data_IF_725481942339
#
_entry.id   IF_725481942339
#
_cell.length_a   1.000
_cell.length_b   1.000
_cell.length_c   1.000
_cell.angle_alpha   90.00
_cell.angle_beta   90.00
_cell.angle_gamma   90.00
#
_symmetry.space_group_name_H-M   'P 1'
#
loop_
_entity.id
_entity.type
_entity.pdbx_description
1 polymer ?
#
# COMPACT_ATOMS: atom_id res chain seq x y z
N UNK A 1 12.76 12.72 -14.17
CA UNK A 1 12.67 13.09 -13.15
C UNK A 1 11.12 12.85 -11.90
N UNK A 2 11.21 11.73 -11.15
CA UNK A 2 10.23 11.03 -10.47
C UNK A 2 9.33 12.50 -9.32
N UNK A 3 8.43 12.89 -9.47
CA UNK A 3 7.73 13.41 -8.88
C UNK A 3 6.28 13.05 -8.13
N UNK A 4 6.59 12.40 -6.66
CA UNK A 4 5.39 11.46 -6.03
C UNK A 4 4.44 12.89 -5.44
N UNK A 5 4.43 14.07 -5.60
CA UNK A 5 3.46 15.18 -5.22
C UNK A 5 2.32 15.23 -6.34
N UNK A 6 3.33 15.40 -7.91
CA UNK A 6 2.30 15.32 -9.01
C UNK A 6 1.41 13.72 -8.77
N UNK A 7 1.72 12.62 -8.48
CA UNK A 7 1.51 11.86 -8.46
C UNK A 7 0.08 11.56 -7.16
N UNK A 8 0.08 11.88 -6.31
CA UNK A 8 -0.49 11.71 -5.44
C UNK A 8 -1.49 12.91 -5.41
N UNK A 9 -1.23 14.16 -5.87
CA UNK A 9 -2.65 15.30 -6.17
C UNK A 9 -3.43 13.97 -7.68
N UNK A 10 -2.96 13.15 -8.31
CA UNK A 10 -3.59 12.90 -9.81
C UNK A 10 -4.42 11.90 -8.43
N UNK A 11 -3.80 11.15 -7.65
CA UNK A 11 -4.83 10.15 -7.05
C UNK A 11 -5.64 10.73 -6.00
N UNK A 12 -5.33 12.45 -5.76
CA UNK A 12 -6.39 12.88 -4.92
C UNK A 12 -7.64 13.51 -5.61
N UNK A 13 -7.20 13.62 -6.92
CA UNK A 13 -8.41 13.94 -7.69
C UNK A 13 -9.39 12.94 -7.78
N UNK A 14 -8.92 12.08 -8.29
CA UNK A 14 -9.39 10.42 -8.75
C UNK A 14 -10.22 10.23 -7.57
N UNK A 15 -10.00 10.63 -6.11
CA UNK A 15 -10.95 10.38 -5.11
C UNK A 15 -11.88 11.06 -5.18
N UNK A 16 -11.97 12.58 -5.43
CA UNK A 16 -12.61 13.60 -5.08
C UNK A 16 -14.15 13.50 -6.40
N UNK A 17 -13.15 13.37 -8.14
CA UNK A 17 -13.82 12.73 -8.25
C UNK A 17 -15.00 11.50 -8.34
N UNK A 18 -14.71 10.91 -7.30
CA UNK A 18 -15.31 9.11 -6.99
C UNK A 18 -15.20 8.47 -8.11
N UNK A 19 -13.82 8.35 -8.18
CA UNK A 19 -13.22 7.31 -9.44
C UNK A 19 -12.66 6.02 -8.81
N UNK A 20 -12.22 6.37 -7.77
CA UNK A 20 -11.65 5.55 -6.31
C UNK A 20 -12.58 6.15 -5.10
N UNK A 21 -12.46 5.21 -3.78
CA UNK A 21 -12.84 5.27 -2.59
C UNK A 21 -11.82 5.77 -1.26
N UNK A 22 -11.99 5.27 -0.95
CA UNK A 22 -10.56 5.54 0.15
C UNK A 22 -9.57 5.15 -0.39
N UNK A 23 -8.25 5.71 -0.09
CA UNK A 23 -7.00 5.13 -0.76
C UNK A 23 -6.06 4.97 0.49
N UNK A 24 -4.66 4.13 0.30
CA UNK A 24 -3.96 4.57 1.32
C UNK A 24 -2.59 3.95 0.28
N UNK A 25 -0.99 4.18 0.53
CA UNK A 25 0.13 4.22 0.10
C UNK A 25 0.72 2.86 0.88
N UNK A 26 0.92 1.71 0.14
CA UNK A 26 1.60 1.13 0.44
C UNK A 26 2.73 0.45 0.37
N UNK A 27 3.03 -0.81 0.17
CA UNK A 27 4.62 -1.12 -0.31
C UNK A 27 5.68 -0.82 0.02
N UNK A 28 6.77 -0.36 -1.24
CA UNK A 28 8.03 0.15 -0.45
C UNK A 28 7.95 1.38 -0.14
N UNK A 29 7.50 2.69 -0.87
CA UNK A 29 7.17 3.63 -1.04
C UNK A 29 6.22 4.14 0.92
N UNK A 30 5.21 3.25 0.98
CA UNK A 30 4.59 3.40 2.53
C UNK A 30 5.84 3.43 3.49
N UNK A 31 6.54 2.15 3.07
CA UNK A 31 7.84 1.94 4.05
C UNK A 31 9.00 3.04 4.45
N UNK A 32 9.01 3.69 3.38
CA UNK A 32 10.13 5.29 4.17
C UNK A 32 9.43 6.02 4.48
N UNK A 33 8.25 5.95 5.17
CA UNK A 33 8.09 6.76 6.46
C UNK A 33 8.31 6.50 7.67
N UNK A 34 8.39 5.63 7.98
CA UNK A 34 8.56 4.68 8.80
C UNK A 34 10.60 4.10 8.81
N UNK A 35 10.93 3.78 7.97
CA UNK A 35 12.57 3.31 7.63
C UNK A 35 13.37 4.12 6.51
N UNK A 36 14.15 3.26 6.25
CA UNK A 36 15.54 4.21 5.81
C UNK A 36 15.15 3.81 4.24
N UNK A 37 15.44 4.87 3.66
CA UNK A 37 14.74 5.01 1.87
C UNK A 37 14.87 3.77 1.10
N UNK A 38 14.38 3.33 0.63
CA UNK A 38 15.21 2.19 -0.39
C UNK A 38 14.77 2.32 -1.80
N UNK A 39 15.55 1.98 -2.68
CA UNK A 39 15.04 2.44 -4.00
C UNK A 39 13.98 1.59 -4.65
N UNK A 40 13.20 2.25 -5.15
CA UNK A 40 11.70 1.60 -5.81
C UNK A 40 11.46 2.21 -6.87
N UNK A 41 10.54 1.06 -8.10
CA UNK A 41 10.33 1.95 -9.51
C UNK A 41 8.74 2.78 -9.17
N UNK A 42 7.96 1.86 -8.28
CA UNK A 42 6.88 2.05 -8.83
C UNK A 42 6.28 2.24 -6.90
N UNK A 43 5.10 2.86 -6.92
CA UNK A 43 4.39 3.34 -5.86
C UNK A 43 2.99 2.41 -5.95
N UNK A 44 2.76 1.73 -4.70
CA UNK A 44 1.90 0.84 -4.52
C UNK A 44 0.60 2.04 -3.76
N UNK A 45 -0.51 1.99 -4.63
CA UNK A 45 -1.87 2.34 -4.16
C UNK A 45 -3.02 1.76 -4.15
N UNK A 46 -3.31 1.28 -3.13
CA UNK A 46 -4.35 0.37 -1.96
C UNK A 46 -5.35 1.49 -2.20
N UNK A 47 -6.46 1.03 -2.84
CA UNK A 47 -7.85 1.22 -3.12
C UNK A 47 -9.20 0.67 -3.21
N UNK A 48 -9.68 1.52 -2.44
CA UNK A 48 -11.14 0.51 -2.43
C UNK A 48 -12.56 1.81 -3.24
N UNK A 49 -13.22 0.92 -3.64
CA UNK A 49 -14.19 1.49 -4.43
C UNK A 49 -15.57 1.77 -3.69
N UNK A 50 -16.19 2.76 -4.40
CA UNK A 50 -17.99 2.71 -3.77
C UNK A 50 -18.83 1.60 -4.01
N UNK A 51 -19.64 0.91 -3.62
CA UNK A 51 -20.83 0.55 -4.09
C UNK A 51 -20.13 -0.92 -4.69
N UNK A 52 -19.18 -1.63 -4.89
CA UNK A 52 -18.43 -2.55 -4.88
C UNK A 52 -18.27 -3.18 -3.53
N UNK A 53 -19.09 -5.07 -3.90
CA UNK A 53 -19.04 -6.04 -2.72
C UNK A 53 -17.96 -6.70 -2.14
N UNK A 54 -17.20 -6.86 -1.18
CA UNK A 54 -15.75 -6.98 -0.99
C UNK A 54 -15.37 -8.32 -1.65
N UNK A 55 -16.47 -9.49 -2.07
CA UNK A 55 -16.18 -10.19 -2.54
C UNK A 55 -16.14 -10.34 -4.51
N UNK A 56 -16.36 -9.28 -4.74
CA UNK A 56 -16.20 -9.06 -6.06
C UNK A 56 -15.12 -9.08 -6.97
N UNK A 57 -15.02 -9.25 -8.46
CA UNK A 57 -14.15 -9.36 -8.92
C UNK A 57 -13.35 -7.70 -9.63
N UNK A 58 -12.90 -6.90 -9.07
CA UNK A 58 -12.87 -5.53 -9.40
C UNK A 58 -12.36 -5.33 -10.35
N UNK A 59 -12.69 -4.79 -11.40
CA UNK A 59 -12.06 -3.61 -12.69
C UNK A 59 -11.18 -2.70 -12.29
N UNK A 60 -9.96 -2.32 -13.32
CA UNK A 60 -9.55 -1.54 -12.99
C UNK A 60 -9.64 -0.69 -14.03
N UNK A 61 -10.57 -0.86 -15.06
CA UNK A 61 -11.32 -0.04 -16.05
C UNK A 61 -11.10 1.14 -15.67
N UNK A 62 -12.61 1.70 -14.53
CA UNK A 62 -12.73 3.11 -14.23
C UNK A 62 -10.97 4.02 -14.15
N UNK A 63 -10.31 3.54 -13.75
CA UNK A 63 -9.20 4.12 -13.37
C UNK A 63 -8.61 4.45 -14.48
N UNK A 64 -8.15 3.53 -15.83
CA UNK A 64 -7.76 3.85 -16.41
C UNK A 64 -8.66 4.78 -17.82
N UNK A 65 -10.04 4.64 -17.73
CA UNK A 65 -10.50 5.15 -18.81
C UNK A 65 -10.78 6.93 -18.00
N UNK A 66 -10.44 6.97 -17.03
CA UNK A 66 -10.41 8.38 -16.10
C UNK A 66 -9.24 9.01 -16.63
N UNK A 67 -7.84 8.32 -16.99
CA UNK A 67 -6.30 8.45 -16.20
C UNK A 67 -6.18 8.70 -18.17
N UNK A 68 -6.71 7.70 -18.96
CA UNK A 68 -6.10 8.01 -20.50
C UNK A 68 -6.29 9.21 -21.06
N UNK A 69 -7.53 9.73 -20.90
CA UNK A 69 -7.97 11.30 -21.31
C UNK A 69 -6.97 12.26 -20.94
N UNK A 70 -6.66 12.56 -19.51
CA UNK A 70 -5.28 12.74 -19.35
C UNK A 70 -4.28 13.13 -19.53
N UNK A 71 -3.85 12.17 -20.76
CA UNK A 71 -2.61 11.85 -21.16
C UNK A 71 -1.53 10.68 -20.32
N UNK A 72 -2.14 10.52 -19.07
CA UNK A 72 -1.40 9.43 -18.62
C UNK A 72 -1.14 8.27 -19.43
N UNK A 73 0.16 7.44 -19.45
CA UNK A 73 0.18 6.32 -19.81
C UNK A 73 0.04 5.02 -19.23
N UNK A 74 -0.66 3.73 -20.05
CA UNK A 74 -0.79 2.84 -19.04
C UNK A 74 0.11 1.87 -19.77
N UNK A 75 0.74 1.09 -18.91
CA UNK A 75 1.50 0.44 -19.19
C UNK A 75 1.45 -1.03 -18.33
N UNK A 76 0.78 -2.14 -19.48
CA UNK A 76 0.25 -3.33 -18.38
C UNK A 76 -0.44 -3.02 -16.77
N UNK A 77 0.10 -3.23 -16.06
CA UNK A 77 -1.06 -3.24 -14.81
C UNK A 77 -0.69 -1.68 -13.71
N UNK A 78 0.44 -1.03 -14.27
CA UNK A 78 0.54 0.72 -14.17
C UNK A 78 0.37 1.43 -14.99
N UNK A 79 0.15 2.54 -13.93
CA UNK A 79 0.10 3.72 -14.75
C UNK A 79 1.11 4.76 -14.78
N UNK A 80 1.78 5.46 -15.65
CA UNK A 80 2.93 6.26 -15.79
C UNK A 80 1.85 7.76 -15.15
N UNK A 81 2.34 7.97 -13.67
CA UNK A 81 1.93 9.44 -13.02
C UNK A 81 3.44 10.03 -12.57
N UNK A 82 3.16 11.33 -12.74
CA UNK A 82 4.45 12.41 -12.24
C UNK A 82 6.22 11.29 -12.58
N UNK A 83 6.24 10.44 -13.41
CA UNK A 83 7.44 9.82 -13.36
C UNK A 83 7.71 8.38 -12.79
N UNK A 84 6.91 8.58 -11.88
CA UNK A 84 6.24 6.87 -11.10
C UNK A 84 5.42 5.80 -12.54
N UNK A 85 5.76 5.01 -12.19
CA UNK A 85 5.18 3.65 -12.48
C UNK A 85 3.67 3.50 -10.67
N UNK A 86 2.83 3.54 -10.90
CA UNK A 86 1.73 3.99 -10.08
C UNK A 86 0.91 2.01 -10.04
N UNK A 87 1.20 1.42 -9.40
CA UNK A 87 0.21 0.64 -9.39
C UNK A 87 -1.24 0.25 -8.22
N UNK A 88 -2.58 0.34 -8.69
CA UNK A 88 -3.88 0.59 -8.30
C UNK A 88 -3.91 -1.30 -7.75
N UNK A 89 -4.27 -1.05 -6.80
CA UNK A 89 -4.27 -2.37 -6.00
C UNK A 89 -5.80 -2.50 -5.26
N UNK A 90 -6.87 -3.08 -5.73
CA UNK A 90 -7.54 -2.99 -4.92
C UNK A 90 -7.97 -4.04 -3.77
N UNK A 91 -8.54 -3.51 -2.60
CA UNK A 91 -8.67 -3.84 -1.41
C UNK A 91 -9.68 -5.06 -1.05
N UNK A 92 -9.03 -6.36 -1.69
CA UNK A 92 -9.95 -7.34 -1.87
C UNK A 92 -10.36 -8.17 -1.34
N UNK A 93 -9.54 -8.65 -0.08
CA UNK A 93 -10.17 -9.03 1.42
C UNK A 93 -10.37 -8.39 2.56
N UNK A 94 -10.12 -8.53 3.62
CA UNK A 94 -10.03 -8.01 5.29
C UNK A 94 -8.81 -7.88 5.63
N UNK A 95 -7.57 -8.14 5.85
CA UNK A 95 -6.51 -7.29 6.03
C UNK A 95 -6.60 -6.13 4.94
N UNK A 96 -6.48 -5.91 3.89
CA UNK A 96 -6.11 -4.94 3.06
C UNK A 96 -7.36 -3.82 3.12
N UNK A 97 -8.78 -4.27 3.57
CA UNK A 97 -9.68 -3.43 4.09
C UNK A 97 -9.49 -2.79 5.33
N UNK A 98 -9.11 -3.62 6.17
CA UNK A 98 -8.37 -3.21 7.50
C UNK A 98 -7.62 -2.16 7.29
N UNK A 99 -6.39 -2.38 6.69
CA UNK A 99 -5.27 -1.83 6.63
C UNK A 99 -5.43 -0.61 5.88
N UNK A 100 -6.30 -0.62 5.09
CA UNK A 100 -7.13 0.42 4.68
C UNK A 100 -7.79 1.57 5.22
N UNK A 101 -8.70 1.09 5.27
CA UNK A 101 -9.48 1.69 7.12
C UNK A 101 -8.66 2.21 8.00
N UNK A 102 -7.75 1.71 8.79
CA UNK A 102 -6.15 2.18 9.34
C UNK A 102 -5.55 3.65 9.14
N UNK A 103 -5.17 3.28 7.67
CA UNK A 103 -4.27 4.22 7.27
C UNK A 103 -4.36 5.83 8.00
N UNK A 104 -3.00 5.93 8.44
CA UNK A 104 -2.46 7.22 9.02
C UNK A 104 -2.86 8.50 8.09
N UNK A 105 -3.47 9.80 8.24
CA UNK A 105 -3.19 11.24 7.47
C UNK A 105 -1.39 11.73 7.75
N UNK A 106 -1.16 11.90 6.34
CA UNK A 106 -0.04 12.53 6.62
C UNK A 106 0.07 12.98 5.30
N UNK A 107 1.53 14.43 4.79
CA UNK A 107 1.69 14.80 3.79
C UNK A 107 3.18 14.26 3.24
N UNK A 108 3.05 14.37 2.02
CA UNK A 108 4.42 14.37 1.25
C UNK A 108 4.23 16.24 0.72
N UNK A 109 5.37 16.45 0.75
CA UNK A 109 5.40 18.30 1.15
C UNK A 109 3.79 18.39 1.06
N UNK A 110 3.66 19.46 0.26
CA UNK A 110 2.00 20.14 0.18
C UNK A 110 0.74 19.52 -0.29
N UNK A 111 0.93 17.67 -0.27
CA UNK A 111 0.18 17.26 -0.98
C UNK A 111 -0.28 15.95 0.73
N UNK A 112 -1.65 16.49 0.59
CA UNK A 112 -2.26 15.71 1.54
C UNK A 112 -2.33 14.32 1.60
N UNK A 113 -2.21 12.84 2.23
CA UNK A 113 -2.26 11.82 1.33
C UNK A 113 -2.69 10.90 2.68
N UNK A 114 -2.19 9.63 2.59
CA UNK A 114 -2.46 8.57 3.73
C UNK A 114 -1.76 7.39 3.41
N UNK A 115 -1.26 7.22 4.66
CA UNK A 115 -0.75 5.96 4.70
C UNK A 115 -0.81 4.56 5.41
N UNK A 116 -0.18 3.34 4.75
CA UNK A 116 -0.80 2.46 5.80
C UNK A 116 0.29 2.37 7.13
N UNK A 117 -0.17 2.03 8.52
CA UNK A 117 0.66 2.14 9.64
C UNK A 117 1.60 0.74 9.25
N UNK A 118 2.68 0.59 10.28
CA UNK A 118 3.43 -0.38 10.07
C UNK A 118 3.46 -1.38 9.74
N UNK A 119 2.31 -1.44 11.15
CA UNK A 119 1.67 -3.09 11.43
C UNK A 119 1.37 -3.61 10.38
N UNK A 120 0.24 -3.06 9.76
CA UNK A 120 -0.25 -3.21 8.08
C UNK A 120 0.88 -4.08 7.18
N UNK A 121 1.86 -3.09 6.84
CA UNK A 121 2.79 -2.73 6.20
C UNK A 121 3.35 -4.76 6.66
N UNK A 122 3.89 -4.36 7.56
CA UNK A 122 4.39 -5.85 8.04
C UNK A 122 3.77 -7.08 7.74
N UNK A 123 2.48 -7.03 8.07
CA UNK A 123 1.58 -8.03 8.10
C UNK A 123 0.90 -8.46 6.22
N UNK A 124 1.37 -7.25 5.93
CA UNK A 124 1.31 -7.77 4.00
C UNK A 124 2.13 -8.16 3.71
N UNK A 125 3.80 -7.89 3.88
CA UNK A 125 4.49 -8.06 4.03
C UNK A 125 4.96 -9.74 4.01
N UNK A 126 4.35 -10.22 5.12
CA UNK A 126 4.53 -11.35 5.78
C UNK A 126 3.59 -12.24 4.78
N UNK A 127 2.24 -12.06 4.33
CA UNK A 127 1.33 -12.52 4.08
C UNK A 127 1.73 -12.72 2.23
N UNK A 128 2.19 -11.68 1.72
CA UNK A 128 2.54 -11.97 0.25
C UNK A 128 4.40 -12.84 0.20
N UNK A 129 5.53 -12.53 1.13
CA UNK A 129 6.10 -13.90 0.85
C UNK A 129 7.03 -13.39 -0.07
N UNK A 130 6.85 -12.45 -0.49
CA UNK A 130 8.59 -12.44 -1.62
C UNK A 130 9.82 -11.83 -0.89
N UNK A 131 10.92 -12.49 -1.63
CA UNK A 131 12.14 -11.73 -0.76
C UNK A 131 12.12 -10.74 -0.92
N UNK A 132 12.03 -9.64 -1.69
CA UNK A 132 12.10 -8.13 -1.23
C UNK A 132 10.84 -7.74 0.29
N UNK A 133 10.00 -8.42 0.47
CA UNK A 133 9.04 -8.46 1.75
C UNK A 133 9.50 -8.89 2.66
N UNK A 134 10.46 -9.61 2.87
CA UNK A 134 11.17 -10.24 3.93
C UNK A 134 12.23 -9.86 4.40
N UNK A 135 13.15 -9.06 3.66
CA UNK A 135 13.56 -7.92 3.54
C UNK A 135 13.43 -6.60 4.51
N UNK A 136 12.04 -6.46 3.91
CA UNK A 136 11.37 -5.33 4.56
C UNK A 136 10.71 -5.62 6.04
N UNK A 137 10.67 -6.59 6.13
CA UNK A 137 10.33 -7.20 7.57
C UNK A 137 11.40 -7.09 8.30
N UNK A 138 12.51 -7.82 7.87
CA UNK A 138 14.00 -7.88 9.05
C UNK A 138 13.89 -6.13 9.51
N UNK A 139 13.92 -5.39 8.62
CA UNK A 139 14.42 -3.91 8.79
C UNK A 139 13.27 -3.46 9.83
N UNK A 140 11.90 -3.44 9.34
CA UNK A 140 10.94 -3.06 10.31
C UNK A 140 11.30 -3.79 11.84
N UNK A 141 11.52 -4.93 11.82
CA UNK A 141 11.79 -5.97 13.45
C UNK A 141 13.35 -5.07 13.60
N UNK A 142 14.26 -4.93 13.06
CA UNK A 142 15.54 -4.40 13.96
C UNK A 142 15.26 -2.56 13.89
N UNK A 143 14.44 -2.19 13.61
CA UNK A 143 14.45 -0.64 13.50
C UNK A 143 13.14 -0.57 15.22
N UNK A 144 12.54 -1.48 15.35
CA UNK A 144 11.67 -1.57 16.39
C UNK A 144 10.42 -0.31 16.46
N UNK A 145 10.23 0.32 15.02
CA UNK A 145 9.09 1.47 14.84
C UNK A 145 7.93 0.94 14.17
N UNK A 146 7.02 -0.20 15.33
CA UNK A 146 6.13 -0.38 15.13
C UNK A 146 5.55 -1.06 16.88
N UNK A 147 4.53 -0.86 16.77
CA UNK A 147 3.40 -1.42 18.07
C UNK A 147 3.41 -2.72 18.26
N UNK A 148 3.98 -4.00 18.90
CA UNK A 148 4.07 -4.83 18.68
C UNK A 148 2.82 -5.77 19.31
N UNK A 149 1.94 -5.20 20.27
CA UNK A 149 0.80 -5.07 20.43
C UNK A 149 -0.69 -5.24 19.52
N UNK A 150 -0.70 -4.17 18.95
CA UNK A 150 -1.35 -4.27 17.48
C UNK A 150 -1.02 -5.22 16.48
N UNK A 151 0.74 -5.30 16.42
CA UNK A 151 0.90 -6.45 14.98
C UNK A 151 0.10 -8.05 15.80
N UNK A 152 0.60 -8.29 16.62
CA UNK A 152 0.20 -9.43 17.40
C UNK A 152 -1.48 -9.67 16.86
N UNK A 153 -2.15 -8.79 17.49
CA UNK A 153 -3.65 -8.70 17.26
C UNK A 153 -3.71 -8.54 15.74
N UNK A 154 -3.26 -8.12 14.84
CA UNK A 154 -3.69 -7.59 13.52
C UNK A 154 -3.30 -9.31 12.58
N UNK A 155 -1.96 -10.00 13.63
CA UNK A 155 -1.75 -11.39 12.76
C UNK A 155 -2.48 -12.12 13.31
N UNK A 156 -2.90 -12.50 14.48
CA UNK A 156 -4.10 -13.05 15.22
C UNK A 156 -5.51 -12.91 14.41
N UNK A 157 -6.05 -11.88 13.99
CA UNK A 157 -7.06 -11.64 13.02
C UNK A 157 -7.14 -12.46 11.75
N UNK A 158 -6.14 -11.96 11.20
CA UNK A 158 -5.93 -12.84 9.67
C UNK A 158 -5.39 -13.82 9.64
N UNK A 159 -5.07 -14.74 10.94
CA UNK A 159 -4.30 -16.21 10.80
C UNK A 159 -3.00 -16.22 10.11
N UNK A 160 -2.47 -15.18 10.72
CA UNK A 160 -0.91 -15.38 10.20
C UNK A 160 0.21 -15.04 11.74
N UNK A 161 -0.60 -15.63 12.82
CA UNK A 161 0.15 -15.88 13.54
C UNK A 161 1.36 -17.01 12.96
N UNK A 162 1.51 -18.37 13.33
CA UNK A 162 1.91 -19.24 12.53
C UNK A 162 3.32 -19.02 11.52
N UNK A 163 2.54 -18.33 10.86
CA UNK A 163 3.45 -17.34 9.83
C UNK A 163 4.54 -16.74 10.32
N UNK A 164 4.54 -16.08 10.99
CA UNK A 164 5.18 -14.66 11.79
C UNK A 164 5.84 -15.58 12.96
N UNK A 165 5.79 -17.04 13.20
CA UNK A 165 6.64 -17.39 14.09
C UNK A 165 7.34 -18.41 13.47
N UNK A 166 7.23 -18.70 12.38
CA UNK A 166 8.51 -19.81 11.20
C UNK A 166 9.12 -18.23 10.57
N UNK A 167 8.97 -17.20 10.39
CA UNK A 167 9.40 -16.08 9.82
C UNK A 167 10.14 -15.59 10.89
N UNK A 168 9.86 -15.14 12.40
CA UNK A 168 10.88 -15.00 13.52
C UNK A 168 11.92 -15.93 13.48
N UNK A 169 11.48 -17.48 13.49
CA UNK A 169 12.51 -18.72 13.80
C UNK A 169 13.89 -18.24 12.73
N UNK A 170 13.30 -17.71 11.57
CA UNK A 170 14.76 -17.99 10.50
C UNK A 170 15.29 -16.82 10.26
N UNK A 171 14.69 -15.54 10.32
CA UNK A 171 15.09 -14.44 9.84
C UNK A 171 15.86 -13.55 10.81
N UNK A 172 14.74 -13.68 12.35
CA UNK A 172 15.40 -12.85 13.75
C UNK A 172 15.92 -13.56 14.72
N UNK A 173 17.43 -13.58 14.43
CA UNK A 173 18.12 -14.04 15.09
C UNK A 173 18.65 -13.59 16.59
#
# INVERSE_FOLDING_TARGET
MKDTQAALKVVNQMQAAGVIGKYAIGGAVAATFYLEPAATLDIDIFISFKDVPKSSLVSLDPIFNYLKPLGHKVEDAHVVIGGWQVQFLPADDDLYHEALSQAVETNVGKVKTRVMTAEHLMTIALKTGRGKDFIRLEQFVQSKIFDRKKLDEILARHKLVAKWKRFNDKYVQ
#
